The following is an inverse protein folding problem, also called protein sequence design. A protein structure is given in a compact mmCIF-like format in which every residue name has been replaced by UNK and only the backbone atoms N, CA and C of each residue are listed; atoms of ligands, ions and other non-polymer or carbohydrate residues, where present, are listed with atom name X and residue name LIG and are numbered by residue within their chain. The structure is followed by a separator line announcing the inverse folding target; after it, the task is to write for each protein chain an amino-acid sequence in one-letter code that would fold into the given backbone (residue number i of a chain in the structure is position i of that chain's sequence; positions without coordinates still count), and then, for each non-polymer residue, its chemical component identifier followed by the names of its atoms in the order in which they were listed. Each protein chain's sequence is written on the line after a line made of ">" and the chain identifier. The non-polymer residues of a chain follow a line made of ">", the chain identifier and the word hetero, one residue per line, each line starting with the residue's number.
data_IF_315450444937
#
_entry.id   IF_315450444937
#
_cell.length_a   1.000
_cell.length_b   1.000
_cell.length_c   1.000
_cell.angle_alpha   90.00
_cell.angle_beta   90.00
_cell.angle_gamma   90.00
#
_symmetry.space_group_name_H-M   'P 1'
#
loop_
_entity.id
_entity.type
_entity.pdbx_description
1 polymer ?
#
# COMPACT_ATOMS: atom_id res chain seq x y z
N UNK A 1 10.44 22.82 8.99
CA UNK A 1 10.45 21.87 8.83
C UNK A 1 11.55 21.23 9.13
N UNK A 2 12.84 21.83 8.82
CA UNK A 2 13.79 20.99 8.77
C UNK A 2 14.70 20.78 10.69
N UNK A 3 14.16 21.11 11.28
CA UNK A 3 14.35 20.56 12.82
C UNK A 3 13.71 19.26 12.91
N UNK A 4 11.89 19.49 12.34
CA UNK A 4 11.59 17.77 12.67
C UNK A 4 11.76 16.52 11.81
N UNK A 5 12.31 17.08 10.64
CA UNK A 5 13.03 16.10 9.68
C UNK A 5 13.99 15.82 10.08
N UNK A 6 15.22 16.17 10.72
CA UNK A 6 16.48 16.11 11.86
C UNK A 6 16.16 14.91 12.47
N UNK A 7 15.24 15.41 13.23
CA UNK A 7 14.49 14.37 14.41
C UNK A 7 13.95 13.36 14.18
N UNK A 8 13.03 13.02 13.45
CA UNK A 8 12.57 12.18 13.05
C UNK A 8 12.98 10.61 12.32
N UNK A 9 14.81 11.46 12.11
CA UNK A 9 15.39 10.11 11.65
C UNK A 9 14.17 9.72 9.97
N UNK A 10 13.94 10.37 9.77
CA UNK A 10 13.71 9.25 8.11
C UNK A 10 14.24 9.81 7.35
N UNK A 11 15.00 8.79 6.67
CA UNK A 11 15.73 8.89 5.55
C UNK A 11 15.84 9.79 4.34
N UNK A 12 16.89 10.68 3.91
CA UNK A 12 16.84 11.98 2.73
C UNK A 12 16.35 11.01 1.59
N UNK A 13 16.57 9.76 1.51
CA UNK A 13 16.35 8.77 0.44
C UNK A 13 14.60 8.15 0.05
N UNK A 14 14.05 8.52 1.52
CA UNK A 14 12.45 8.53 1.68
C UNK A 14 11.96 9.64 0.75
N UNK A 15 10.96 8.65 -0.45
CA UNK A 15 10.35 9.55 -1.71
C UNK A 15 8.80 10.09 -1.20
N UNK A 16 8.49 11.26 -1.90
CA UNK A 16 7.35 12.06 -2.02
C UNK A 16 6.67 11.68 -3.42
N UNK A 17 5.67 11.46 -3.20
CA UNK A 17 4.77 10.72 -4.16
C UNK A 17 4.57 12.58 -5.11
N UNK A 18 5.14 11.48 -6.71
CA UNK A 18 5.22 13.16 -7.54
C UNK A 18 3.76 14.24 -7.99
N UNK A 19 3.03 13.81 -7.59
CA UNK A 19 1.49 14.50 -7.66
C UNK A 19 2.04 15.76 -6.56
N UNK A 20 2.21 15.26 -5.53
CA UNK A 20 2.99 16.68 -4.44
C UNK A 20 3.69 18.27 -5.38
N UNK A 21 4.52 17.59 -6.21
CA UNK A 21 5.39 18.42 -7.17
C UNK A 21 4.82 18.94 -8.20
N UNK A 22 3.71 17.83 -8.77
CA UNK A 22 3.66 18.85 -10.03
C UNK A 22 2.98 19.91 -10.25
N UNK A 23 2.87 20.58 -9.52
CA UNK A 23 3.11 22.54 -9.75
C UNK A 23 3.73 22.64 -9.36
N UNK A 24 4.85 22.73 -9.20
CA UNK A 24 6.11 23.29 -8.65
C UNK A 24 7.55 23.68 -9.69
N UNK A 25 7.14 22.99 -10.99
CA UNK A 25 8.54 22.85 -11.33
C UNK A 25 8.40 22.68 -12.94
N UNK A 26 7.35 22.19 -13.79
CA UNK A 26 7.27 22.42 -15.53
C UNK A 26 6.68 22.80 -16.11
N UNK A 27 6.69 23.89 -16.47
CA UNK A 27 5.35 24.79 -17.76
C UNK A 27 4.00 24.99 -17.43
N UNK A 28 3.39 24.24 -16.47
CA UNK A 28 2.41 24.52 -16.17
C UNK A 28 1.92 25.54 -15.19
N UNK A 29 2.15 27.00 -15.54
CA UNK A 29 1.02 27.92 -14.38
C UNK A 29 0.05 28.22 -14.35
N UNK A 30 -0.76 27.30 -13.51
CA UNK A 30 -2.08 27.86 -14.08
C UNK A 30 -3.10 26.79 -12.57
N UNK A 31 -3.82 27.76 -12.45
CA UNK A 31 -4.77 27.05 -11.12
C UNK A 31 -5.49 25.59 -11.59
N UNK A 32 -5.24 25.06 -12.56
CA UNK A 32 -5.74 23.84 -13.35
C UNK A 32 -4.98 22.87 -12.97
N UNK A 33 -3.35 22.72 -13.12
CA UNK A 33 -2.35 22.13 -12.97
C UNK A 33 -1.86 21.72 -11.54
N UNK A 34 -2.57 22.76 -10.27
CA UNK A 34 -2.62 22.59 -9.32
C UNK A 34 -3.72 21.46 -8.62
N UNK A 35 -4.74 21.21 -9.61
CA UNK A 35 -6.35 20.71 -9.49
C UNK A 35 -5.77 19.23 -9.74
N UNK A 36 -5.39 19.15 -10.92
CA UNK A 36 -4.52 17.51 -11.64
C UNK A 36 -3.97 16.57 -10.23
N UNK A 37 -3.13 17.29 -9.64
CA UNK A 37 -1.80 16.86 -8.84
C UNK A 37 -2.40 16.02 -7.47
N UNK A 38 -3.32 16.84 -6.47
CA UNK A 38 -3.57 16.28 -6.13
C UNK A 38 -5.59 16.20 -5.27
N UNK A 39 -5.92 15.30 -7.16
CA UNK A 39 -6.94 14.38 -6.53
C UNK A 39 -7.07 13.04 -6.80
N UNK A 40 -8.28 12.18 -7.02
CA UNK A 40 -8.44 11.18 -6.66
C UNK A 40 -7.66 10.03 -8.26
N UNK A 41 -7.05 11.14 -9.51
CA UNK A 41 -6.66 10.73 -10.54
C UNK A 41 -5.19 10.07 -9.67
N UNK A 42 -4.30 11.51 -8.82
CA UNK A 42 -3.11 11.22 -8.62
C UNK A 42 -3.08 10.04 -7.26
N UNK A 43 -4.04 10.19 -6.50
CA UNK A 43 -4.04 9.30 -5.41
C UNK A 43 -4.09 7.63 -5.82
N UNK A 44 -4.54 7.24 -7.06
CA UNK A 44 -4.82 5.92 -7.39
C UNK A 44 -3.52 6.02 -8.10
N UNK A 45 -2.90 6.65 -8.68
CA UNK A 45 -1.69 6.80 -9.58
C UNK A 45 -0.70 6.02 -8.15
N UNK A 46 -0.45 6.93 -7.38
CA UNK A 46 0.24 6.93 -6.07
C UNK A 46 0.22 5.38 -5.94
N UNK A 47 -0.88 5.32 -5.19
CA UNK A 47 -1.02 3.71 -4.60
C UNK A 47 -1.01 2.69 -5.64
N UNK A 48 -1.47 2.94 -6.95
CA UNK A 48 -1.20 1.68 -7.88
C UNK A 48 0.83 1.70 -7.80
N UNK A 49 1.29 2.53 -8.23
CA UNK A 49 2.53 2.41 -8.30
C UNK A 49 3.28 2.20 -7.10
N UNK A 50 2.73 2.40 -5.87
CA UNK A 50 3.59 1.52 -4.65
C UNK A 50 3.56 0.43 -4.56
N UNK A 51 2.04 0.53 -4.05
CA UNK A 51 1.47 -1.35 -4.21
C UNK A 51 1.92 -2.37 -5.07
N UNK A 52 1.84 -2.14 -6.81
CA UNK A 52 2.50 -2.72 -7.69
C UNK A 52 3.86 -3.22 -7.54
N UNK A 53 4.59 -2.16 -7.35
CA UNK A 53 5.93 -2.49 -6.94
C UNK A 53 6.61 -3.64 -5.85
N UNK A 54 5.31 -3.05 -4.46
CA UNK A 54 5.52 -3.71 -3.62
C UNK A 54 5.20 -5.73 -3.86
N UNK A 55 4.00 -5.50 -4.60
CA UNK A 55 3.87 -7.22 -4.66
C UNK A 55 4.84 -7.81 -6.25
N UNK A 56 5.45 -6.97 -6.98
CA UNK A 56 5.62 -7.58 -8.39
C UNK A 56 7.38 -7.96 -7.59
N UNK A 57 7.55 -7.35 -6.41
CA UNK A 57 9.22 -7.33 -5.92
C UNK A 57 9.08 -9.05 -4.99
N UNK A 58 7.81 -8.71 -4.26
CA UNK A 58 7.70 -9.99 -3.70
C UNK A 58 7.49 -11.16 -4.07
N UNK A 59 6.59 -11.00 -5.46
CA UNK A 59 6.56 -12.31 -5.82
C UNK A 59 7.90 -12.78 -6.73
N UNK A 60 8.59 -11.81 -7.36
CA UNK A 60 10.12 -12.24 -7.79
C UNK A 60 10.51 -12.99 -6.83
N UNK A 61 11.02 -12.36 -5.64
CA UNK A 61 11.92 -13.08 -4.32
C UNK A 61 10.99 -14.13 -4.12
N UNK A 62 10.26 -14.64 -4.53
CA UNK A 62 9.63 -16.04 -3.72
C UNK A 62 9.57 -16.72 -5.23
N UNK A 63 9.45 -16.86 -5.90
CA UNK A 63 9.51 -17.34 -7.58
C UNK A 63 7.80 -18.11 -6.98
N UNK A 64 6.55 -17.01 -6.46
CA UNK A 64 5.11 -17.32 -6.24
C UNK A 64 4.73 -16.29 -7.86
N UNK A 65 3.39 -17.30 -8.32
CA UNK A 65 2.45 -16.74 -9.08
C UNK A 65 1.49 -15.75 -8.62
N UNK A 66 0.98 -15.03 -9.06
CA UNK A 66 -0.82 -13.95 -9.28
C UNK A 66 -1.27 -15.18 -8.97
N UNK A 67 -1.28 -16.68 -9.32
CA UNK A 67 -2.58 -17.56 -9.56
C UNK A 67 -2.21 -18.07 -8.32
N UNK A 68 -1.67 -18.73 -7.36
CA UNK A 68 -1.22 -19.57 -6.35
C UNK A 68 -1.77 -18.98 -5.38
N UNK A 69 -2.09 -17.15 -5.50
CA UNK A 69 -2.58 -16.62 -4.37
C UNK A 69 -3.91 -16.96 -3.85
N UNK A 70 -4.34 -17.49 -2.78
CA UNK A 70 -6.04 -17.70 -2.62
C UNK A 70 -6.60 -16.96 -1.64
N UNK A 71 -6.10 -15.95 -0.98
CA UNK A 71 -6.55 -14.75 -0.15
C UNK A 71 -5.46 -13.30 -0.19
N UNK A 72 -6.38 -12.41 -0.84
CA UNK A 72 -5.80 -11.14 -0.95
C UNK A 72 -6.48 -10.21 -0.14
N UNK A 73 -5.58 -9.47 0.79
CA UNK A 73 -5.64 -8.41 2.09
C UNK A 73 -5.43 -6.83 1.49
N UNK A 74 -5.82 -6.27 1.29
CA UNK A 74 -5.12 -4.90 0.98
C UNK A 74 -5.56 -3.90 1.87
N UNK A 75 -4.69 -3.12 3.09
CA UNK A 75 -5.21 -1.68 4.01
C UNK A 75 -4.49 -0.60 3.34
N UNK A 76 -5.63 0.14 3.38
CA UNK A 76 -5.11 1.59 3.32
C UNK A 76 -6.26 2.54 4.06
N UNK A 77 -5.96 3.30 5.00
CA UNK A 77 -6.81 4.07 6.01
C UNK A 77 -7.34 5.21 5.51
N UNK A 78 -6.38 6.15 4.61
CA UNK A 78 -6.76 7.53 4.40
C UNK A 78 -6.98 7.43 2.91
N UNK A 79 -7.44 6.25 2.23
CA UNK A 79 -8.15 6.13 0.51
C UNK A 79 -8.30 4.91 0.33
N UNK A 80 -9.51 5.24 0.21
CA UNK A 80 -10.73 3.99 -0.08
C UNK A 80 -11.53 4.32 -1.05
N UNK A 81 -11.01 4.22 -2.30
CA UNK A 81 -11.86 4.39 -3.19
C UNK A 81 -12.82 2.96 -3.97
N UNK A 82 -13.40 3.52 -4.78
CA UNK A 82 -14.08 2.61 -5.69
C UNK A 82 -13.97 2.83 -7.21
N UNK A 83 -13.90 1.64 -7.74
CA UNK A 83 -13.42 0.43 -6.90
C UNK A 83 -12.15 0.10 -6.12
N UNK A 84 -12.74 -0.92 -5.13
CA UNK A 84 -11.00 -1.00 -4.26
C UNK A 84 -9.88 -1.13 -4.90
N UNK A 85 -9.19 -1.09 -3.53
CA UNK A 85 -7.60 -1.37 -3.80
C UNK A 85 -7.55 -2.59 -4.38
N UNK A 86 -7.68 -3.37 -3.69
CA UNK A 86 -7.45 -5.11 -3.93
C UNK A 86 -8.43 -5.15 -5.10
N UNK A 87 -9.61 -4.82 -5.79
CA UNK A 87 -9.85 -5.16 -7.00
C UNK A 87 -8.68 -4.81 -7.87
N UNK A 88 -8.47 -3.33 -7.44
CA UNK A 88 -7.06 -3.06 -8.76
C UNK A 88 -6.15 -3.91 -8.84
N UNK A 89 -5.91 -4.32 -7.48
CA UNK A 89 -4.17 -5.61 -7.98
C UNK A 89 -4.92 -6.74 -8.38
N UNK A 90 -6.20 -7.55 -8.13
CA UNK A 90 -6.78 -8.97 -8.68
C UNK A 90 -6.52 -8.33 -10.21
N UNK A 91 -7.12 -7.24 -11.02
CA UNK A 91 -7.24 -7.31 -12.28
C UNK A 91 -6.04 -7.02 -12.57
N UNK A 92 -4.90 -6.13 -11.58
CA UNK A 92 -3.38 -5.76 -12.09
C UNK A 92 -2.91 -7.57 -12.31
N UNK A 93 -3.27 -8.20 -11.69
CA UNK A 93 -1.78 -9.58 -11.41
C UNK A 93 -2.88 -10.78 -11.84
N UNK A 94 -4.24 -10.19 -12.50
CA UNK A 94 -4.80 -11.44 -13.19
C UNK A 94 -4.65 -12.70 -12.25
N UNK A 95 -5.25 -12.06 -11.18
CA UNK A 95 -5.17 -13.41 -9.84
C UNK A 95 -6.25 -14.38 -10.57
N UNK A 96 -6.60 -15.62 -9.76
CA UNK A 96 -7.55 -16.55 -9.87
C UNK A 96 -9.19 -16.04 -9.57
N UNK A 97 -9.56 -15.88 -10.10
CA UNK A 97 -11.17 -15.87 -10.06
C UNK A 97 -12.01 -16.14 -9.11
N UNK A 98 -11.64 -17.30 -7.75
CA UNK A 98 -12.35 -17.44 -6.69
C UNK A 98 -10.81 -16.67 -5.07
N UNK A 99 -10.62 -16.56 -6.00
CA UNK A 99 -9.17 -15.25 -4.56
C UNK A 99 -10.39 -14.91 -3.84
N UNK A 100 -9.91 -14.89 -2.01
CA UNK A 100 -10.53 -14.56 -1.49
C UNK A 100 -10.64 -12.63 -1.14
N UNK A 101 -11.02 -11.59 -1.24
CA UNK A 101 -10.48 -10.29 -1.45
C UNK A 101 -10.51 -9.51 -0.40
N UNK A 102 -10.26 -8.96 0.68
CA UNK A 102 -10.57 -8.17 1.27
C UNK A 102 -10.05 -6.67 1.21
N UNK A 103 -10.47 -5.86 1.67
CA UNK A 103 -10.36 -4.07 1.55
C UNK A 103 -9.88 -4.22 2.99
N UNK A 104 -9.12 -4.02 3.81
CA UNK A 104 -9.42 -3.20 5.26
C UNK A 104 -9.34 -1.35 5.15
N UNK A 105 -9.97 -0.64 5.30
CA UNK A 105 -10.35 0.91 5.63
C UNK A 105 -10.15 1.69 7.22
N UNK A 106 -10.03 2.69 6.90
CA UNK A 106 -10.60 3.27 7.81
C UNK A 106 -9.91 2.93 9.36
N UNK A 107 -9.07 2.04 9.47
CA UNK A 107 -8.91 1.47 10.92
C UNK A 107 -6.96 1.93 11.63
N UNK A 108 -6.99 3.02 10.62
CA UNK A 108 -5.45 3.39 10.87
C UNK A 108 -4.34 2.58 10.72
N UNK A 109 -3.23 2.82 11.24
CA UNK A 109 -1.78 2.06 10.81
C UNK A 109 -1.79 0.67 11.32
N UNK A 110 -2.81 0.51 12.53
CA UNK A 110 -2.57 -0.68 13.33
C UNK A 110 -3.50 -2.30 12.23
N UNK A 111 -4.04 -1.47 10.82
CA UNK A 111 -4.91 -2.28 10.04
C UNK A 111 -3.85 -3.18 9.38
N UNK A 112 -2.34 -3.12 9.28
CA UNK A 112 -1.66 -4.07 8.83
C UNK A 112 -1.56 -5.29 9.88
N UNK A 113 -1.42 -4.66 10.68
CA UNK A 113 -1.36 -6.18 11.95
C UNK A 113 -2.51 -6.61 11.91
N UNK A 114 -3.66 -6.21 12.12
CA UNK A 114 -5.25 -6.90 11.88
C UNK A 114 -5.11 -7.67 10.35
N UNK A 115 -4.96 -7.41 9.33
CA UNK A 115 -4.17 -8.02 8.43
C UNK A 115 -3.76 -9.12 8.09
N UNK A 116 -2.62 -9.29 8.83
CA UNK A 116 -2.09 -10.45 9.69
C UNK A 116 -2.29 -11.32 9.97
N UNK A 117 -3.57 -10.77 11.27
CA UNK A 117 -4.15 -11.46 11.80
C UNK A 117 -5.09 -12.36 11.04
N UNK A 118 -5.98 -11.65 10.41
CA UNK A 118 -6.62 -12.29 9.42
C UNK A 118 -6.53 -13.20 8.38
N UNK A 119 -5.36 -12.84 7.57
CA UNK A 119 -4.68 -13.82 6.95
C UNK A 119 -4.85 -14.59 7.55
N UNK A 120 -3.85 -15.30 8.47
CA UNK A 120 -3.97 -16.27 9.54
C UNK A 120 -4.76 -16.98 10.09
N UNK A 121 -5.97 -16.26 10.49
CA UNK A 121 -7.66 -17.01 10.74
C UNK A 121 -7.44 -17.68 9.29
N UNK A 122 -8.42 -17.18 8.01
CA UNK A 122 -8.27 -17.46 6.71
C UNK A 122 -7.56 -18.70 6.40
N UNK A 123 -6.05 -18.81 6.40
CA UNK A 123 -5.70 -19.39 5.88
C UNK A 123 -5.59 -21.09 7.28
N UNK A 124 -6.10 -21.07 8.03
CA UNK A 124 -6.40 -22.50 8.91
C UNK A 124 -7.78 -22.78 9.02
N UNK A 125 -9.09 -22.54 7.82
CA UNK A 125 -9.85 -22.92 7.48
C UNK A 125 -9.73 -23.67 6.64
N UNK A 126 -10.63 -25.24 6.30
CA UNK A 126 -10.17 -26.47 5.88
C UNK A 126 -10.33 -25.80 4.02
N UNK A 127 -11.28 -24.60 3.69
CA UNK A 127 -11.37 -24.28 1.85
C UNK A 127 -9.61 -23.85 1.62
N UNK A 128 -9.13 -23.14 2.31
CA UNK A 128 -7.49 -22.42 2.33
C UNK A 128 -6.87 -23.57 2.33
N UNK A 129 -6.63 -24.86 2.87
CA UNK A 129 -5.61 -25.58 2.86
C UNK A 129 -4.80 -25.66 1.54
N UNK A 130 -3.69 -25.82 1.59
CA UNK A 130 -1.93 -25.29 0.90
C UNK A 130 -2.34 -24.23 -0.20
N UNK A 131 -2.02 -23.39 0.68
CA UNK A 131 -2.77 -22.03 0.63
C UNK A 131 -2.02 -20.65 0.70
N UNK A 132 -1.81 -19.42 -0.16
CA UNK A 132 -0.81 -18.43 0.21
C UNK A 132 -1.96 -17.46 0.65
N UNK A 133 -1.52 -15.94 1.44
CA UNK A 133 -2.20 -15.36 1.61
C UNK A 133 -1.31 -14.10 1.24
N UNK A 134 -1.58 -13.35 0.47
CA UNK A 134 -1.08 -11.80 0.06
C UNK A 134 -1.40 -10.49 1.09
N UNK A 135 -0.89 -10.24 1.48
CA UNK A 135 -1.25 -9.30 2.68
C UNK A 135 -0.34 -7.66 1.90
N UNK A 136 -0.63 -6.74 1.30
CA UNK A 136 -0.74 -5.50 1.28
C UNK A 136 -0.92 -4.21 1.91
N UNK A 137 -0.03 -3.60 2.75
CA UNK A 137 0.17 -2.50 3.41
C UNK A 137 0.11 -1.60 2.52
N UNK A 138 0.01 -0.31 3.02
CA UNK A 138 -0.16 1.10 1.64
C UNK A 138 -0.78 2.25 2.62
N UNK A 139 -0.34 3.81 2.46
CA UNK A 139 -0.70 4.77 3.35
C UNK A 139 -0.63 5.59 1.53
N UNK A 140 -1.90 6.38 2.01
CA UNK A 140 -1.66 7.29 0.67
C UNK A 140 -2.07 8.86 0.78
N UNK A 141 -0.78 9.55 0.75
CA UNK A 141 -0.95 11.15 1.10
C UNK A 141 -1.16 11.85 0.20
N UNK A 142 -1.60 11.83 -0.95
CA UNK A 142 -1.72 12.89 -1.78
C UNK A 142 -3.08 13.81 -2.07
N UNK A 143 -3.87 13.24 -1.37
CA UNK A 143 -5.48 13.32 -1.36
C UNK A 143 -5.65 14.70 0.06
N UNK A 144 -4.71 14.07 1.35
CA UNK A 144 -4.38 15.35 2.50
C UNK A 144 -3.64 15.80 2.68
N UNK A 145 -2.80 16.36 1.68
CA UNK A 145 -1.55 16.85 1.41
C UNK A 145 -2.14 18.46 2.22
N UNK A 146 -1.80 18.65 3.41
CA UNK A 146 -1.66 20.68 3.66
C UNK A 146 -0.86 21.43 2.88
N UNK A 147 -1.74 22.69 2.46
CA UNK A 147 -1.02 23.50 1.33
C UNK A 147 -0.74 24.43 2.03
N UNK A 148 -1.48 24.83 3.27
CA UNK A 148 -0.93 26.03 3.95
C UNK A 148 -0.12 26.23 4.89
N UNK A 149 -0.30 27.21 5.70
CA UNK A 149 1.16 28.13 6.52
C UNK A 149 1.56 27.59 8.02
N UNK A 150 -0.25 26.93 8.74
CA UNK A 150 -0.05 26.71 10.04
C UNK A 150 1.03 25.62 10.33
N UNK A 151 1.67 25.80 11.37
CA UNK A 151 3.04 24.94 12.07
C UNK A 151 2.44 23.34 12.29
N UNK A 152 1.24 23.74 12.93
CA UNK A 152 1.10 22.71 13.88
C UNK A 152 0.54 21.60 12.41
N UNK A 153 -0.15 22.04 11.56
CA UNK A 153 -0.92 20.99 10.24
C UNK A 153 0.11 20.61 9.48
N UNK A 154 1.38 21.25 9.24
CA UNK A 154 2.57 20.87 8.48
C UNK A 154 3.64 19.30 9.01
N UNK A 155 3.24 19.17 10.26
CA UNK A 155 3.97 17.91 10.96
C UNK A 155 3.07 16.74 10.28
N UNK A 156 2.06 16.15 9.79
CA UNK A 156 2.01 15.29 9.03
C UNK A 156 2.67 15.51 7.56
N UNK A 157 2.57 16.35 7.11
CA UNK A 157 3.50 16.57 5.30
C UNK A 157 5.24 15.97 5.89
N UNK A 158 5.61 16.14 7.07
CA UNK A 158 6.67 16.14 7.46
C UNK A 158 7.77 14.67 7.78
N UNK A 159 5.76 13.99 8.18
CA UNK A 159 6.36 12.64 8.77
C UNK A 159 5.92 11.87 7.87
N UNK A 160 4.67 11.76 6.85
CA UNK A 160 4.19 10.80 5.85
C UNK A 160 5.29 10.17 4.50
N UNK A 161 5.32 9.77 4.61
CA UNK A 161 6.11 9.56 2.68
C UNK A 161 5.41 8.47 2.03
N UNK A 162 5.98 8.36 0.88
CA UNK A 162 5.06 7.15 -0.07
C UNK A 162 5.93 6.06 -0.18
N UNK A 163 4.91 4.95 0.08
CA UNK A 163 5.88 3.46 0.37
C UNK A 163 4.59 2.66 0.80
N UNK A 164 4.74 1.35 0.34
CA UNK A 164 4.59 0.31 0.48
C UNK A 164 4.91 -1.28 0.92
N UNK A 165 4.34 -1.70 1.42
CA UNK A 165 5.02 -3.08 2.18
C UNK A 165 3.89 -4.64 1.44
N UNK A 166 4.51 -5.78 1.35
CA UNK A 166 3.79 -6.96 0.52
C UNK A 166 4.19 -7.58 1.34
N UNK A 167 3.32 -8.88 2.14
CA UNK A 167 3.95 -9.72 2.90
C UNK A 167 2.90 -10.99 2.44
N UNK A 168 4.01 -11.98 2.19
CA UNK A 168 3.53 -13.12 1.84
C UNK A 168 3.23 -14.79 2.82
N UNK A 169 2.39 -14.96 3.26
CA UNK A 169 1.76 -15.84 4.62
C UNK A 169 1.40 -17.14 3.44
N UNK A 170 2.01 -17.97 4.30
CA UNK A 170 2.12 -20.10 4.03
C UNK A 170 1.61 -20.45 4.56
N UNK A 171 0.40 -21.47 4.37
CA UNK A 171 0.39 -22.64 5.36
C UNK A 171 0.56 -24.07 4.63
N UNK A 172 1.16 -23.86 3.57
CA UNK A 172 2.18 -25.01 2.58
C UNK A 172 3.71 -25.61 3.45
N UNK A 173 3.24 -26.86 3.59
CA UNK A 173 4.60 -27.49 4.16
C UNK A 173 5.73 -27.43 4.02
N UNK A 174 5.75 -27.56 2.61
CA UNK A 174 6.91 -27.25 1.53
C UNK A 174 7.45 -25.95 1.91
N UNK A 175 6.74 -24.82 2.38
CA UNK A 175 7.15 -23.17 2.22
C UNK A 175 7.93 -23.41 3.68
N UNK A 176 7.92 -24.20 4.82
CA UNK A 176 8.21 -24.29 6.30
C UNK A 176 10.07 -23.55 5.98
N UNK A 177 10.81 -24.55 5.32
CA UNK A 177 12.16 -24.40 5.26
C UNK A 177 12.55 -23.13 4.80
N UNK A 178 11.92 -22.55 3.90
CA UNK A 178 12.21 -21.24 3.68
C UNK A 178 11.47 -19.98 4.57
N UNK A 179 10.57 -19.78 5.14
CA UNK A 179 9.96 -19.26 6.08
C UNK A 179 11.14 -18.42 6.78
N UNK A 180 10.95 -16.74 6.45
CA UNK A 180 11.70 -15.81 7.82
C UNK A 180 11.16 -15.91 9.19
N UNK A 181 9.52 -16.51 8.99
CA UNK A 181 9.24 -16.22 10.81
C UNK A 181 7.79 -17.27 10.90
N UNK A 182 7.53 -17.79 11.86
CA UNK A 182 6.71 -18.45 12.21
C UNK A 182 5.56 -17.94 12.63
N UNK A 183 4.01 -17.50 12.48
CA UNK A 183 3.29 -17.03 12.95
C UNK A 183 2.01 -18.18 13.63
#
# INVERSE_FOLDING_TARGET
>A
QEKILRTSCISETSIFPSSIFAGEGVGHHGKDAERVALNMGGARDEAAAMMCKAVEDLLEATGTRPQDVGVLIVNCSLFCPTPSLSAMLVNRFRMRADVLSYNLGGMGCSASVIAVDLAKRLLRSPEQRNSLALVVSTENITQNWYRGNDRSMLLSNCLFRCGAAALLISNRRADASRARFML
#
